data_IF_792537441354
#
_entry.id   IF_792537441354
#
_cell.length_a   1.000
_cell.length_b   1.000
_cell.length_c   1.000
_cell.angle_alpha   90.00
_cell.angle_beta   90.00
_cell.angle_gamma   90.00
#
_symmetry.space_group_name_H-M   'P 1'
#
loop_
_entity.id
_entity.type
_entity.pdbx_description
1 polymer ?
#
# COMPACT_ATOMS: atom_id res chain seq x y z
N UNK A 1 10.84 -22.43 -20.35
CA UNK A 1 10.16 -20.88 -20.23
C UNK A 1 11.53 -19.78 -19.25
N UNK A 2 12.44 -19.25 -19.81
CA UNK A 2 13.13 -18.39 -18.85
C UNK A 2 12.33 -17.56 -18.40
N UNK A 3 12.73 -17.28 -17.14
CA UNK A 3 12.43 -16.45 -16.12
C UNK A 3 12.26 -15.04 -16.44
N UNK A 4 11.20 -14.47 -16.83
CA UNK A 4 10.50 -13.01 -17.43
C UNK A 4 11.82 -11.95 -16.02
N UNK A 5 11.76 -12.22 -14.90
CA UNK A 5 11.87 -11.84 -13.33
C UNK A 5 13.25 -11.63 -13.01
N UNK A 6 13.83 -11.14 -13.76
CA UNK A 6 15.45 -10.55 -13.10
C UNK A 6 15.56 -9.13 -13.35
N UNK A 7 15.78 -8.21 -12.69
CA UNK A 7 15.71 -6.77 -12.53
C UNK A 7 17.42 -7.13 -13.11
N UNK A 8 18.08 -6.31 -14.31
CA UNK A 8 19.03 -5.92 -14.46
C UNK A 8 19.96 -5.34 -14.06
N UNK A 9 21.64 -5.83 -13.89
CA UNK A 9 22.48 -4.95 -12.94
C UNK A 9 23.44 -4.11 -13.76
N UNK A 10 24.10 -3.15 -13.65
CA UNK A 10 25.03 -2.45 -13.56
C UNK A 10 26.25 -2.54 -13.52
N UNK A 11 27.40 -2.50 -14.40
CA UNK A 11 28.60 -2.64 -13.70
C UNK A 11 28.64 -0.97 -13.55
N UNK A 12 29.83 -0.40 -12.90
CA UNK A 12 30.57 0.92 -12.41
C UNK A 12 30.54 1.77 -13.74
N UNK A 13 30.93 0.86 -15.02
CA UNK A 13 31.30 2.21 -16.01
C UNK A 13 30.33 2.28 -16.57
N UNK A 14 29.49 1.24 -17.26
CA UNK A 14 27.57 1.64 -17.55
C UNK A 14 27.02 2.50 -16.59
N UNK A 15 27.26 2.66 -15.32
CA UNK A 15 26.70 3.83 -14.34
C UNK A 15 27.09 4.95 -15.34
N UNK A 16 28.26 4.89 -14.60
CA UNK A 16 28.95 6.19 -15.59
C UNK A 16 28.39 6.68 -16.61
N UNK A 17 28.72 5.99 -17.72
CA UNK A 17 27.89 6.29 -18.97
C UNK A 17 26.40 6.36 -19.14
N UNK A 18 25.32 6.23 -18.09
CA UNK A 18 24.51 6.79 -18.54
C UNK A 18 24.05 7.81 -17.84
N UNK A 19 24.45 8.41 -16.67
CA UNK A 19 24.64 9.01 -16.10
C UNK A 19 24.98 10.18 -16.96
N UNK A 20 26.19 10.29 -17.55
CA UNK A 20 26.63 11.24 -18.86
C UNK A 20 25.79 11.23 -19.71
N UNK A 21 25.33 10.33 -20.00
CA UNK A 21 24.19 10.41 -21.72
C UNK A 21 23.28 11.29 -20.80
N UNK A 22 22.24 11.22 -19.71
CA UNK A 22 21.21 11.85 -19.15
C UNK A 22 21.54 12.97 -19.15
N UNK A 23 22.79 13.33 -18.39
CA UNK A 23 22.99 15.19 -17.99
C UNK A 23 23.70 15.64 -19.67
N UNK A 24 23.85 14.90 -20.35
CA UNK A 24 24.75 15.56 -21.45
C UNK A 24 23.52 15.34 -22.98
N UNK A 25 23.79 14.38 -24.16
CA UNK A 25 22.74 14.69 -24.61
C UNK A 25 20.79 14.90 -24.66
N UNK A 26 20.54 14.32 -23.73
CA UNK A 26 19.53 14.35 -23.23
C UNK A 26 19.07 15.10 -22.47
N UNK A 27 20.05 16.34 -21.49
CA UNK A 27 19.66 17.43 -21.15
C UNK A 27 18.91 17.78 -19.88
N UNK A 28 18.91 16.35 -18.99
CA UNK A 28 18.66 16.50 -18.21
C UNK A 28 19.45 16.76 -16.74
N UNK A 29 18.91 18.27 -16.41
CA UNK A 29 19.76 18.68 -15.25
C UNK A 29 20.11 17.95 -14.10
N UNK A 30 21.70 17.98 -13.31
CA UNK A 30 21.46 17.78 -12.09
C UNK A 30 20.34 17.71 -10.91
N UNK A 31 19.80 19.03 -10.31
CA UNK A 31 18.77 19.03 -9.49
C UNK A 31 17.72 18.71 -10.21
N UNK A 32 17.42 18.33 -11.55
CA UNK A 32 16.10 17.51 -11.59
C UNK A 32 16.65 15.90 -11.68
N UNK A 33 17.22 15.36 -11.74
CA UNK A 33 17.58 14.03 -11.44
C UNK A 33 17.80 13.81 -9.70
N UNK A 34 18.56 14.81 -9.28
CA UNK A 34 18.72 14.90 -7.64
C UNK A 34 17.64 14.90 -6.76
N UNK A 35 16.25 16.03 -7.23
CA UNK A 35 15.58 15.97 -7.05
C UNK A 35 14.14 14.54 -6.76
N UNK A 36 14.52 14.04 -8.17
CA UNK A 36 13.58 12.89 -8.50
C UNK A 36 14.20 11.78 -7.36
N UNK A 37 15.64 11.47 -7.80
CA UNK A 37 16.44 10.31 -6.68
C UNK A 37 16.25 10.18 -5.15
N UNK A 38 16.30 11.82 -4.65
CA UNK A 38 16.28 12.05 -3.32
C UNK A 38 14.45 11.72 -3.03
N UNK A 39 13.25 12.49 -3.92
CA UNK A 39 12.03 11.95 -3.39
C UNK A 39 11.84 10.69 -3.90
N UNK A 40 12.70 9.58 -4.50
CA UNK A 40 12.35 8.10 -4.49
C UNK A 40 13.17 7.74 -3.29
N UNK A 41 13.86 8.12 -2.56
CA UNK A 41 14.86 7.19 -1.12
C UNK A 41 13.50 7.71 -0.16
N UNK A 42 13.03 9.20 -0.17
CA UNK A 42 12.05 9.41 0.83
C UNK A 42 10.76 8.41 1.08
N UNK A 43 10.43 8.02 -0.44
CA UNK A 43 9.75 7.29 -0.69
C UNK A 43 9.70 6.20 -0.35
N UNK A 44 10.83 5.44 -0.61
CA UNK A 44 10.67 4.12 0.01
C UNK A 44 10.84 3.71 0.74
N UNK A 45 11.20 4.99 1.82
CA UNK A 45 11.61 4.83 3.46
C UNK A 45 9.65 4.93 3.56
N UNK A 46 9.12 5.85 3.35
CA UNK A 46 7.80 5.91 3.63
C UNK A 46 6.83 4.64 3.46
N UNK A 47 7.12 4.20 2.28
CA UNK A 47 6.39 2.80 2.12
C UNK A 47 6.77 1.78 3.19
N UNK A 48 7.64 1.90 4.03
CA UNK A 48 8.15 0.61 4.93
C UNK A 48 8.56 1.34 5.91
N UNK A 49 8.65 2.57 6.49
CA UNK A 49 8.83 2.58 8.00
C UNK A 49 8.24 4.14 8.31
N UNK A 50 6.89 3.31 8.75
CA UNK A 50 5.68 4.70 9.14
C UNK A 50 6.26 5.71 10.10
N UNK A 51 6.01 7.13 9.98
CA UNK A 51 6.73 7.89 10.67
C UNK A 51 6.19 8.06 12.10
N UNK A 52 4.88 7.39 12.31
CA UNK A 52 4.21 6.93 13.72
C UNK A 52 5.32 6.14 14.64
N UNK A 53 5.99 5.55 14.12
CA UNK A 53 7.06 4.29 14.96
C UNK A 53 8.27 4.76 14.33
N UNK A 54 8.51 5.53 13.60
CA UNK A 54 10.38 5.27 13.05
C UNK A 54 10.38 7.13 12.57
N UNK A 55 10.16 7.59 13.68
CA UNK A 55 9.94 9.59 13.56
C UNK A 55 10.89 9.92 13.14
N UNK A 56 12.32 9.82 13.94
CA UNK A 56 13.35 10.62 14.24
C UNK A 56 14.29 9.87 13.05
N UNK A 57 14.94 10.39 12.25
CA UNK A 57 16.08 10.15 11.26
C UNK A 57 16.67 11.04 10.70
N UNK A 58 18.88 10.19 11.03
CA UNK A 58 19.65 10.92 10.37
C UNK A 58 20.31 10.50 8.90
N UNK A 59 20.18 11.75 8.58
CA UNK A 59 21.11 11.36 7.29
C UNK A 59 22.19 12.18 6.85
N UNK A 60 23.11 11.39 6.75
CA UNK A 60 24.79 10.69 6.53
C UNK A 60 25.27 11.93 4.97
N UNK A 61 25.15 12.78 4.70
CA UNK A 61 25.57 13.32 3.45
C UNK A 61 27.10 13.39 3.58
N UNK A 62 27.48 12.86 2.38
CA UNK A 62 28.77 12.87 1.46
C UNK A 62 28.66 14.35 0.32
N UNK A 63 30.08 14.22 0.12
CA UNK A 63 30.93 15.51 -1.01
C UNK A 63 29.94 16.17 -2.04
N UNK A 64 29.46 14.40 -2.70
CA UNK A 64 29.02 14.20 -3.73
C UNK A 64 27.65 14.14 -4.12
N UNK A 65 26.95 13.56 -5.33
CA UNK A 65 25.70 13.45 -5.37
C UNK A 65 24.84 12.90 -4.63
N UNK A 66 25.29 11.48 -4.37
CA UNK A 66 24.68 10.81 -3.23
C UNK A 66 24.24 11.48 -1.93
N UNK A 67 25.33 12.51 -1.22
CA UNK A 67 24.77 13.22 -0.47
C UNK A 67 23.69 14.51 -0.58
N UNK A 68 24.03 14.59 -1.73
CA UNK A 68 22.74 15.79 -2.59
C UNK A 68 21.33 14.82 -2.27
N UNK A 69 21.70 13.54 -3.04
CA UNK A 69 20.04 13.07 -2.63
C UNK A 69 20.14 12.35 -1.26
N UNK A 70 20.61 12.67 -0.42
CA UNK A 70 20.24 12.70 1.11
C UNK A 70 19.88 13.77 0.89
N UNK A 71 20.15 15.12 1.07
CA UNK A 71 19.84 16.10 1.43
C UNK A 71 18.58 16.24 0.93
N UNK A 72 18.30 16.17 -0.27
CA UNK A 72 16.84 15.65 -1.01
C UNK A 72 15.56 15.37 -0.47
N UNK A 73 16.19 14.30 0.15
CA UNK A 73 15.80 12.87 0.69
C UNK A 73 15.11 13.44 2.36
N UNK A 74 15.59 14.11 2.90
CA UNK A 74 15.60 14.30 3.93
C UNK A 74 14.58 16.10 4.32
N UNK A 75 14.68 16.87 2.96
CA UNK A 75 13.68 17.47 2.58
C UNK A 75 11.92 17.21 2.60
N UNK A 76 11.90 15.73 1.96
CA UNK A 76 10.72 15.54 1.50
C UNK A 76 10.38 14.64 2.89
N UNK A 77 11.18 13.45 3.82
CA UNK A 77 11.02 12.77 5.02
C UNK A 77 10.12 14.50 5.91
N UNK A 78 10.63 15.72 5.90
CA UNK A 78 9.92 16.24 6.95
C UNK A 78 8.76 16.34 6.73
N UNK A 79 8.48 16.36 5.36
CA UNK A 79 7.04 17.09 3.91
C UNK A 79 6.51 15.45 4.40
N UNK A 80 6.95 14.40 4.61
CA UNK A 80 6.05 13.05 4.89
C UNK A 80 6.04 12.71 6.37
N UNK A 81 6.01 13.68 7.49
CA UNK A 81 6.27 13.81 8.86
C UNK A 81 6.86 13.22 9.73
N UNK A 82 7.98 13.23 9.44
CA UNK A 82 9.32 12.36 10.07
C UNK A 82 9.81 13.77 10.17
N UNK A 83 11.30 13.55 11.20
CA UNK A 83 11.62 14.89 11.92
C UNK A 83 13.63 14.12 11.99
N UNK A 84 13.97 14.55 10.74
CA UNK A 84 15.11 14.42 9.70
C UNK A 84 15.97 15.22 10.83
N UNK A 85 17.45 14.94 10.53
CA UNK A 85 18.52 15.60 11.11
C UNK A 85 19.65 15.08 10.20
N UNK A 86 20.54 15.90 9.81
CA UNK A 86 21.26 15.91 9.17
C UNK A 86 22.82 16.61 9.47
N UNK A 87 23.79 15.34 9.43
CA UNK A 87 25.33 15.22 9.61
C UNK A 87 25.70 15.28 7.76
N UNK A 88 26.39 16.49 7.66
CA UNK A 88 27.27 17.08 6.41
C UNK A 88 28.41 17.48 6.42
N UNK A 89 29.38 16.67 6.76
CA UNK A 89 30.67 17.16 7.63
C UNK A 89 31.81 17.47 6.67
N UNK A 90 31.28 17.22 4.67
CA UNK A 90 32.18 18.14 3.91
C UNK A 90 31.25 18.82 2.83
N UNK A 91 31.03 20.07 3.29
CA UNK A 91 29.89 20.74 2.13
C UNK A 91 30.71 21.03 0.87
N UNK A 92 29.98 20.86 -0.08
CA UNK A 92 30.61 21.41 -1.20
C UNK A 92 30.24 22.56 -1.71
N UNK A 93 30.89 23.30 -1.67
CA UNK A 93 30.97 24.85 -2.19
C UNK A 93 30.22 25.01 -3.52
N UNK A 94 29.22 24.40 -4.32
CA UNK A 94 28.55 24.63 -5.54
C UNK A 94 27.02 25.17 -5.22
N UNK A 95 26.84 26.20 -5.74
CA UNK A 95 25.01 26.91 -5.84
C UNK A 95 24.07 25.57 -5.56
N UNK A 96 24.44 24.56 -6.15
CA UNK A 96 23.12 23.59 -6.39
C UNK A 96 23.42 22.95 -5.03
N UNK A 97 24.39 22.51 -3.85
CA UNK A 97 24.51 22.01 -2.90
C UNK A 97 24.32 23.00 -1.71
N UNK A 98 24.61 24.23 -1.80
CA UNK A 98 24.57 25.63 -0.62
C UNK A 98 22.83 25.80 -1.08
N UNK A 99 22.28 25.38 -1.79
CA UNK A 99 20.54 25.95 -1.99
C UNK A 99 19.85 24.54 -1.31
N UNK A 100 20.22 24.09 -2.01
CA UNK A 100 19.77 22.19 -0.87
C UNK A 100 20.15 22.57 0.53
N UNK A 101 21.06 22.97 1.31
CA UNK A 101 21.17 23.54 2.53
C UNK A 101 20.41 24.23 2.88
N UNK A 102 19.91 25.55 1.91
CA UNK A 102 18.92 26.56 2.59
C UNK A 102 17.90 26.29 2.68
N UNK A 103 16.83 25.26 1.90
CA UNK A 103 16.24 24.59 2.06
C UNK A 103 15.56 23.76 2.99
N UNK A 104 16.98 23.24 3.75
CA UNK A 104 16.80 22.47 4.46
C UNK A 104 16.48 23.18 6.14
N UNK A 105 17.34 24.17 6.04
CA UNK A 105 17.67 25.51 7.13
C UNK A 105 16.12 26.24 7.29
N UNK A 106 15.58 26.26 5.84
CA UNK A 106 14.22 26.90 6.19
C UNK A 106 13.24 26.27 6.75
N UNK A 107 13.18 24.99 6.51
CA UNK A 107 12.55 24.21 7.28
C UNK A 107 13.06 23.86 8.80
N UNK A 108 14.07 24.18 9.33
CA UNK A 108 14.31 24.22 10.91
C UNK A 108 14.91 22.78 11.00
N UNK A 109 15.30 22.31 9.82
CA UNK A 109 16.08 20.45 9.57
C UNK A 109 17.49 20.84 10.10
N UNK A 110 17.81 20.23 11.38
CA UNK A 110 19.21 20.61 11.87
C UNK A 110 20.06 19.55 11.57
N UNK A 111 21.24 20.71 11.40
CA UNK A 111 22.78 20.30 10.97
C UNK A 111 23.38 19.65 12.38
N UNK A 112 23.82 18.55 12.32
CA UNK A 112 24.63 18.17 13.40
C UNK A 112 26.05 17.85 13.05
N UNK A 113 27.19 18.25 14.14
CA UNK A 113 28.57 17.86 13.57
C UNK A 113 29.16 16.53 13.90
N UNK A 114 30.07 16.07 13.78
CA UNK A 114 30.20 14.66 13.88
C UNK A 114 30.78 14.07 15.59
N UNK A 115 31.46 15.03 15.73
CA UNK A 115 31.28 15.50 16.94
C UNK A 115 30.26 15.31 18.37
N UNK A 116 28.54 15.87 17.40
CA UNK A 116 27.53 15.57 18.19
C UNK A 116 26.81 14.65 17.89
N UNK A 117 27.48 13.59 17.55
CA UNK A 117 27.19 12.18 17.33
C UNK A 117 27.28 11.00 18.20
N UNK A 118 26.66 10.19 18.89
CA UNK A 118 27.06 9.24 19.82
C UNK A 118 28.01 8.24 18.85
N UNK A 119 28.44 6.91 19.64
CA UNK A 119 29.27 6.06 18.90
C UNK A 119 28.09 5.22 18.27
N UNK A 120 27.14 4.69 19.15
CA UNK A 120 26.28 4.73 18.89
C UNK A 120 24.89 4.76 18.33
N UNK A 121 24.11 5.03 17.31
CA UNK A 121 23.41 6.32 16.30
C UNK A 121 22.07 5.76 16.76
N UNK A 122 21.85 4.04 17.50
CA UNK A 122 20.47 3.51 17.57
C UNK A 122 19.68 4.54 18.83
N UNK A 123 20.72 5.11 19.93
CA UNK A 123 20.35 5.78 20.67
C UNK A 123 19.24 6.99 20.45
N UNK A 124 19.80 7.76 19.92
CA UNK A 124 19.14 8.73 19.14
C UNK A 124 18.29 9.17 17.86
N UNK A 125 18.17 7.70 17.29
CA UNK A 125 17.02 8.07 15.70
C UNK A 125 17.09 6.53 15.69
N UNK A 126 16.03 6.88 15.08
CA UNK A 126 15.03 5.54 14.85
C UNK A 126 15.38 5.14 12.62
N UNK A 127 15.96 5.65 12.36
CA UNK A 127 16.49 5.88 11.09
C UNK A 127 17.55 6.48 10.62
N UNK A 128 18.51 5.70 9.96
CA UNK A 128 20.12 6.53 9.74
C UNK A 128 19.88 5.87 8.46
N UNK A 129 20.19 6.91 7.14
CA UNK A 129 20.60 7.14 5.75
C UNK A 129 21.80 7.56 5.72
N UNK A 130 22.50 6.01 5.39
CA UNK A 130 24.03 6.20 4.56
C UNK A 130 24.04 7.00 3.40
N UNK A 131 24.06 7.90 2.68
CA UNK A 131 23.94 8.79 2.06
C UNK A 131 25.53 9.76 1.42
N UNK A 132 26.48 8.84 2.02
CA UNK A 132 28.04 9.17 1.92
C UNK A 132 28.83 9.38 0.42
N UNK A 133 29.05 7.77 0.03
CA UNK A 133 29.62 7.42 -1.19
C UNK A 133 28.36 6.32 -2.23
N UNK A 134 28.10 7.11 -3.15
CA UNK A 134 27.21 6.19 -4.49
C UNK A 134 28.55 5.77 -5.41
N UNK A 135 27.67 5.02 -6.69
CA UNK A 135 28.42 4.56 -7.28
C UNK A 135 30.00 5.07 -8.05
N UNK A 136 29.91 6.28 -7.98
CA UNK A 136 31.45 7.08 -8.76
C UNK A 136 32.18 7.34 -7.46
N UNK A 137 32.23 6.65 -6.38
CA UNK A 137 33.32 6.67 -5.31
C UNK A 137 34.74 5.62 -5.86
N UNK A 138 35.88 6.45 -5.62
CA UNK A 138 37.02 5.37 -5.63
C UNK A 138 38.06 5.54 -4.70
N UNK A 139 38.55 4.40 -4.07
CA UNK A 139 39.22 4.72 -3.19
C UNK A 139 38.61 4.25 -1.69
N UNK A 140 39.48 4.16 -0.62
CA UNK A 140 39.11 3.75 0.67
C UNK A 140 38.68 4.95 1.22
N UNK A 141 37.45 4.81 2.24
CA UNK A 141 36.64 6.16 3.10
C UNK A 141 37.84 6.67 3.89
N UNK A 142 37.96 8.16 4.42
CA UNK A 142 39.23 8.32 4.80
C UNK A 142 38.04 9.66 5.64
N UNK A 143 39.15 10.45 6.70
CA UNK A 143 38.14 11.10 8.12
C UNK A 143 37.41 12.35 7.05
N UNK A 144 36.35 12.07 7.52
CA UNK A 144 35.79 11.80 8.72
C UNK A 144 34.43 10.94 8.54
N UNK A 145 34.62 10.26 7.25
CA UNK A 145 34.15 8.85 6.80
C UNK A 145 33.77 7.89 7.23
N UNK A 146 34.89 7.34 7.33
CA UNK A 146 35.80 5.85 8.18
C UNK A 146 35.02 6.24 9.48
N UNK A 147 35.19 6.62 10.47
CA UNK A 147 34.28 6.93 11.87
C UNK A 147 32.58 6.32 11.47
N UNK A 148 32.28 7.62 10.71
CA UNK A 148 30.74 7.32 10.56
C UNK A 148 30.57 6.01 9.69
N UNK A 149 31.40 5.36 9.07
CA UNK A 149 30.93 4.30 8.61
C UNK A 149 31.06 3.42 9.37
N UNK A 150 32.22 3.27 10.34
CA UNK A 150 32.40 2.28 11.56
C UNK A 150 31.27 2.49 13.04
N UNK A 151 31.07 3.54 13.19
CA UNK A 151 29.08 3.98 14.07
C UNK A 151 28.47 3.31 13.14
N UNK A 152 28.07 3.03 11.59
CA UNK A 152 26.84 2.27 11.51
C UNK A 152 27.17 1.07 11.46
N UNK A 153 28.31 0.41 10.78
CA UNK A 153 28.54 -1.44 11.51
C UNK A 153 28.21 -1.75 12.91
N UNK A 154 28.79 -0.72 14.13
CA UNK A 154 28.96 -0.81 15.58
C UNK A 154 27.12 -0.27 15.58
N UNK A 155 26.41 -0.24 15.51
CA UNK A 155 25.17 0.67 15.77
C UNK A 155 24.20 -0.95 15.21
N UNK A 156 24.97 -1.46 14.16
CA UNK A 156 23.97 -2.71 13.01
C UNK A 156 24.05 -4.20 13.90
N UNK A 157 25.24 -4.02 15.15
CA UNK A 157 25.93 -5.39 15.64
C UNK A 157 25.37 -5.53 16.84
N UNK A 158 24.56 -4.02 17.68
CA UNK A 158 24.32 -4.30 19.12
C UNK A 158 22.85 -4.75 19.03
N UNK A 159 23.08 -5.93 19.02
CA UNK A 159 21.22 -6.67 19.55
C UNK A 159 21.78 -6.69 21.12
N UNK A 160 21.08 -5.50 21.94
CA UNK A 160 21.37 -5.78 23.41
C UNK A 160 19.58 -6.09 23.57
N UNK A 161 19.37 -7.27 24.34
CA UNK A 161 18.09 -7.72 24.19
C UNK A 161 17.10 -6.60 25.01
N UNK A 162 15.91 -5.86 24.26
CA UNK A 162 15.22 -5.21 24.83
C UNK A 162 15.08 -3.92 23.95
N UNK A 163 16.03 -3.05 23.52
CA UNK A 163 16.40 -1.76 22.69
C UNK A 163 16.17 -2.30 21.44
N UNK A 164 15.36 -0.90 21.13
CA UNK A 164 14.59 -0.76 19.36
C UNK A 164 16.16 -0.73 18.42
N UNK A 165 16.30 -1.32 17.61
CA UNK A 165 17.45 -1.47 16.43
C UNK A 165 17.30 -0.11 15.83
N UNK A 166 17.89 1.04 15.59
CA UNK A 166 18.07 1.78 14.22
C UNK A 166 17.92 0.94 13.17
N UNK A 167 16.89 1.56 11.92
CA UNK A 167 17.35 0.76 10.76
C UNK A 167 18.28 1.52 9.94
N UNK A 168 19.22 1.13 9.14
CA UNK A 168 19.67 1.29 7.97
C UNK A 168 19.77 1.52 6.99
N UNK A 169 19.28 2.74 5.86
CA UNK A 169 19.25 2.85 4.60
C UNK A 169 20.36 3.30 3.88
N UNK A 170 20.69 2.15 2.50
CA UNK A 170 21.74 2.89 1.91
C UNK A 170 21.11 3.39 0.43
N UNK A 171 21.66 5.07 0.49
CA UNK A 171 21.48 5.33 -0.95
C UNK A 171 22.20 4.67 -2.06
N UNK A 172 21.66 4.46 -3.35
CA UNK A 172 22.58 3.75 -4.71
C UNK A 172 23.16 2.76 -3.77
N UNK A 173 24.57 2.38 -3.39
CA UNK A 173 25.03 1.43 -2.77
C UNK A 173 25.45 2.04 -1.76
N UNK A 174 25.53 1.04 -0.84
CA UNK A 174 25.99 0.12 0.63
C UNK A 174 27.48 1.74 0.82
N UNK A 175 27.77 2.85 1.03
CA UNK A 175 29.02 2.93 1.84
C UNK A 175 30.31 2.48 2.07
N UNK A 176 31.44 2.78 1.29
CA UNK A 176 32.79 1.29 2.12
C UNK A 176 32.46 0.34 1.03
N UNK A 177 31.19 0.01 0.48
CA UNK A 177 31.10 -1.47 -1.12
C UNK A 177 31.79 -1.25 -1.86
N UNK A 178 32.60 -2.43 -2.31
CA UNK A 178 33.18 -2.35 -3.78
C UNK A 178 31.65 -2.31 -4.93
N UNK A 179 31.79 -1.56 -5.89
CA UNK A 179 30.61 -1.21 -6.41
C UNK A 179 30.15 -2.05 -7.23
N UNK A 180 30.79 -3.07 -7.91
CA UNK A 180 30.76 -4.57 -8.30
C UNK A 180 30.41 -5.34 -7.49
N UNK A 181 31.34 -5.76 -6.44
CA UNK A 181 32.00 -6.93 -5.90
C UNK A 181 31.32 -7.07 -4.15
N UNK A 182 30.71 -5.74 -3.88
CA UNK A 182 30.34 -5.69 -2.66
C UNK A 182 30.83 -5.18 -1.83
N UNK A 183 30.81 -6.21 -0.14
CA UNK A 183 31.02 -5.82 1.01
C UNK A 183 32.52 -7.34 0.84
N UNK A 184 33.88 -7.09 0.10
CA UNK A 184 34.46 -7.92 -0.04
C UNK A 184 35.43 -8.75 1.10
N UNK A 185 35.33 -7.62 2.28
CA UNK A 185 36.22 -8.14 3.28
C UNK A 185 34.78 -8.57 4.56
N UNK A 186 33.84 -8.53 4.04
CA UNK A 186 32.43 -9.28 4.95
C UNK A 186 32.65 -8.36 6.21
N UNK A 187 32.90 -7.48 5.90
CA UNK A 187 33.00 -6.04 7.47
C UNK A 187 32.57 -4.52 6.86
N UNK A 188 31.79 -4.48 6.28
CA UNK A 188 31.52 -3.46 5.28
C UNK A 188 29.42 -3.33 6.01
N UNK A 189 29.37 -2.02 5.96
CA UNK A 189 27.79 -1.46 6.51
C UNK A 189 26.60 -3.22 6.05
N UNK A 190 26.02 -2.91 6.91
CA UNK A 190 24.50 -4.41 6.59
C UNK A 190 23.51 -3.23 6.50
N UNK A 191 22.78 -2.63 5.76
CA UNK A 191 21.39 -1.63 5.39
C UNK A 191 20.48 -2.54 5.44
N UNK A 192 19.71 -2.48 6.20
CA UNK A 192 18.13 -2.87 6.43
C UNK A 192 17.33 -2.68 5.11
N UNK A 193 17.87 -1.62 4.06
CA UNK A 193 17.10 -0.96 2.74
C UNK A 193 18.33 -0.41 2.37
N UNK A 194 18.17 -0.65 0.61
CA UNK A 194 19.21 -0.26 -0.43
C UNK A 194 17.83 0.11 -1.53
N UNK A 195 18.22 1.58 -1.50
CA UNK A 195 17.63 2.18 -2.79
C UNK A 195 18.36 2.32 -3.65
N UNK A 196 18.58 1.26 -5.20
CA UNK A 196 18.94 1.64 -6.13
C UNK A 196 18.43 2.56 -6.96
N UNK A 197 19.25 3.47 -7.32
CA UNK A 197 19.11 4.95 -8.39
C UNK A 197 19.31 4.47 -9.79
N UNK A 198 18.10 4.75 -10.35
CA UNK A 198 18.19 4.84 -11.63
C UNK A 198 18.55 3.12 -12.36
N UNK A 199 19.13 2.42 -12.04
CA UNK A 199 19.29 0.81 -12.36
C UNK A 199 20.19 0.47 -11.03
N UNK A 200 19.24 -1.63 -10.74
CA UNK A 200 20.68 -1.61 -9.57
C UNK A 200 22.32 -1.60 -9.58
N UNK A 201 23.08 -1.45 -9.34
CA UNK A 201 24.89 -1.74 -9.00
C UNK A 201 25.18 -3.47 -8.90
N UNK A 202 26.02 -4.14 -9.63
CA UNK A 202 26.59 -5.02 -9.37
C UNK A 202 26.92 -5.70 -7.95
N UNK A 203 26.89 -4.83 -7.26
CA UNK A 203 27.18 -5.28 -5.62
C UNK A 203 25.72 -5.38 -4.98
N UNK A 204 25.06 -4.88 -5.40
CA UNK A 204 23.70 -4.91 -5.07
C UNK A 204 22.90 -6.60 -4.93
N UNK A 205 23.95 -7.14 -5.53
CA UNK A 205 22.78 -8.77 -6.15
C UNK A 205 24.07 -9.39 -4.10
N UNK A 206 25.15 -8.41 -3.53
CA UNK A 206 25.42 -9.49 -2.64
C UNK A 206 24.64 -8.61 -1.28
N UNK A 207 23.39 -7.99 -1.63
CA UNK A 207 22.62 -7.13 -0.63
C UNK A 207 21.80 -8.32 0.02
N UNK A 208 21.55 -7.87 1.21
CA UNK A 208 20.78 -9.67 2.20
C UNK A 208 20.01 -8.99 2.96
N UNK A 209 19.83 -7.81 3.38
CA UNK A 209 18.19 -6.72 4.29
C UNK A 209 17.38 -7.23 3.35
N UNK A 210 16.59 -6.59 4.64
CA UNK A 210 15.02 -7.48 4.36
C UNK A 210 14.21 -6.77 2.89
N UNK A 211 14.55 -4.95 2.62
CA UNK A 211 14.56 -3.80 1.51
C UNK A 211 15.34 -3.82 0.38
N UNK A 212 14.79 -4.09 -0.82
CA UNK A 212 15.62 -3.76 -1.60
C UNK A 212 14.30 -2.98 -2.55
N UNK A 213 14.66 -1.55 -3.04
CA UNK A 213 13.91 -0.87 -3.94
C UNK A 213 14.45 -0.43 -5.46
N UNK A 214 14.28 -0.13 -6.31
CA UNK A 214 14.53 0.59 -7.34
C UNK A 214 13.84 1.75 -7.31
N UNK A 215 14.15 3.06 -7.07
CA UNK A 215 13.92 4.20 -7.39
C UNK A 215 14.77 5.11 -8.83
N UNK A 216 14.44 6.45 -8.97
CA UNK A 216 14.67 7.31 -10.14
C UNK A 216 14.04 6.96 -11.66
N UNK A 217 12.69 7.05 -11.06
CA UNK A 217 11.64 6.78 -12.69
C UNK A 217 11.79 8.07 -13.39
N UNK A 218 12.71 8.00 -14.00
CA UNK A 218 13.62 8.92 -15.21
C UNK A 218 13.68 7.94 -16.63
N UNK A 219 14.27 6.35 -16.51
CA UNK A 219 15.44 6.37 -17.19
C UNK A 219 14.41 6.33 -18.47
N UNK A 220 14.81 7.25 -19.71
CA UNK A 220 14.10 6.87 -20.74
C UNK A 220 14.49 5.72 -21.61
N UNK A 221 13.32 4.99 -22.70
CA UNK A 221 12.96 3.76 -23.02
C UNK A 221 14.69 3.17 -23.86
N UNK A 222 14.90 4.69 -24.84
CA UNK A 222 16.00 4.64 -25.46
C UNK A 222 17.38 4.06 -24.50
N UNK A 223 17.87 4.68 -23.90
CA UNK A 223 18.79 4.23 -22.77
C UNK A 223 18.46 2.76 -21.97
N UNK A 224 16.98 2.03 -21.84
CA UNK A 224 16.44 0.67 -21.01
C UNK A 224 16.93 0.05 -22.69
N UNK A 225 16.84 0.32 -23.55
CA UNK A 225 16.79 -0.17 -24.64
C UNK A 225 18.29 -0.45 -25.58
N UNK A 226 19.18 0.46 -25.33
CA UNK A 226 20.50 0.61 -25.26
C UNK A 226 21.14 -0.26 -24.66
N UNK A 227 21.09 -0.54 -23.05
CA UNK A 227 22.06 -1.16 -22.07
C UNK A 227 21.23 -2.22 -21.84
N UNK A 228 20.13 -2.60 -22.50
CA UNK A 228 19.11 -3.69 -22.00
C UNK A 228 18.53 -4.23 -20.72
N UNK A 229 18.45 -2.75 -20.20
CA UNK A 229 17.84 -3.19 -18.98
C UNK A 229 15.92 -3.32 -19.01
N UNK A 230 16.02 -4.66 -17.98
CA UNK A 230 15.19 -5.26 -17.42
C UNK A 230 14.53 -4.57 -15.91
N UNK A 231 13.80 -3.47 -16.05
CA UNK A 231 13.47 -2.69 -15.34
C UNK A 231 11.64 -2.75 -14.85
N UNK A 232 11.53 -3.53 -13.77
CA UNK A 232 10.13 -3.72 -13.35
C UNK A 232 9.48 -2.75 -13.53
N UNK A 233 8.36 -2.45 -13.79
CA UNK A 233 6.59 -1.43 -14.13
C UNK A 233 6.96 -1.10 -12.94
N UNK A 234 6.90 0.47 -12.11
CA UNK A 234 6.88 1.40 -11.27
C UNK A 234 4.99 1.76 -11.13
N UNK A 235 4.77 0.64 -9.91
CA UNK A 235 2.77 1.00 -9.96
C UNK A 235 2.29 2.21 -9.89
N UNK A 236 1.27 2.46 -10.51
CA UNK A 236 0.81 3.83 -10.69
C UNK A 236 1.36 4.90 -10.88
N UNK A 237 1.19 6.40 -9.68
CA UNK A 237 2.28 7.40 -9.89
C UNK A 237 3.68 6.89 -8.80
N UNK A 238 3.80 5.85 -8.32
CA UNK A 238 4.56 5.80 -7.28
C UNK A 238 6.54 6.34 -8.05
N UNK A 239 6.99 6.40 -6.93
CA UNK A 239 8.92 6.95 -7.78
C UNK A 239 9.50 5.99 -7.20
N UNK A 240 9.41 4.84 -6.61
CA UNK A 240 9.77 3.41 -6.10
C UNK A 240 8.93 2.51 -6.64
N UNK A 241 9.59 1.21 -6.23
CA UNK A 241 9.09 -0.38 -6.61
C UNK A 241 9.99 -1.17 -6.09
N UNK A 242 9.58 -1.73 -4.87
CA UNK A 242 10.00 -2.97 -4.62
C UNK A 242 10.83 -3.88 -5.31
N UNK A 243 12.07 -4.44 -5.26
CA UNK A 243 12.69 -5.14 -6.30
C UNK A 243 13.21 -6.63 -5.27
N UNK A 244 13.09 -6.27 -4.46
CA UNK A 244 14.62 -7.42 -3.46
C UNK A 244 12.97 -8.66 -3.00
N UNK A 245 13.53 -9.76 -2.51
CA UNK A 245 12.48 -10.63 -2.08
C UNK A 245 11.46 -10.23 -1.00
N UNK A 246 10.21 -10.35 -1.17
CA UNK A 246 9.30 -10.44 -0.14
C UNK A 246 9.71 -10.48 1.16
N UNK A 247 9.71 -9.78 1.96
CA UNK A 247 10.26 -10.23 3.68
C UNK A 247 9.45 -11.34 3.87
N UNK A 248 10.08 -12.17 5.09
CA UNK A 248 9.46 -13.07 5.63
C UNK A 248 8.59 -12.65 6.05
N UNK A 249 7.45 -12.19 6.58
CA UNK A 249 6.34 -12.06 7.58
C UNK A 249 5.74 -12.98 8.84
N UNK A 250 6.43 -12.35 9.49
CA UNK A 250 5.71 -13.33 10.88
C UNK A 250 4.51 -12.90 10.31
N UNK A 251 3.21 -13.82 10.25
CA UNK A 251 1.82 -13.65 10.10
C UNK A 251 1.44 -13.03 11.84
N UNK A 252 2.15 -13.61 12.97
CA UNK A 252 1.83 -12.93 14.24
C UNK A 252 2.36 -11.57 14.81
N UNK A 253 2.88 -11.08 14.22
CA UNK A 253 3.88 -10.00 14.50
C UNK A 253 3.03 -8.74 13.20
N UNK A 254 2.51 -9.06 12.37
CA UNK A 254 1.22 -8.23 11.64
C UNK A 254 0.46 -7.45 12.35
N UNK A 255 0.32 -7.57 13.51
CA UNK A 255 -0.44 -6.52 14.40
C UNK A 255 -0.43 -5.61 14.45
N UNK A 256 -1.56 -4.65 14.10
CA UNK A 256 -1.66 -3.22 13.97
C UNK A 256 -2.17 -2.91 15.26
N UNK A 257 -1.45 -1.89 16.04
CA UNK A 257 -2.63 -1.11 17.20
C UNK A 257 -3.53 0.17 16.76
N UNK A 258 -4.55 -0.12 16.48
CA UNK A 258 -5.81 1.06 16.46
C UNK A 258 -5.82 1.88 17.33
N UNK A 259 -6.05 3.00 16.82
CA UNK A 259 -6.19 4.86 17.64
C UNK A 259 -7.41 4.91 16.58
N UNK A 260 -8.62 4.34 17.51
CA UNK A 260 -10.09 5.12 17.40
C UNK A 260 -10.80 5.81 18.29
N UNK A 261 -11.70 6.41 18.08
CA UNK A 261 -12.83 7.19 19.21
C UNK A 261 -13.21 5.75 19.77
N UNK A 262 -13.50 6.23 21.11
CA UNK A 262 -15.26 5.25 21.52
C UNK A 262 -16.06 4.95 21.25
N UNK A 263 -16.72 4.23 21.51
CA UNK A 263 -17.95 4.30 20.64
C UNK A 263 -18.83 3.20 21.69
N UNK A 264 -19.64 4.08 22.31
CA UNK A 264 -20.62 4.52 23.48
C UNK A 264 -22.09 3.84 23.05
N UNK A 265 -23.02 3.01 24.08
CA UNK A 265 -24.28 2.80 23.75
C UNK A 265 -25.13 4.05 23.40
N UNK A 266 -24.63 5.42 24.28
CA UNK A 266 -25.10 6.74 24.42
C UNK A 266 -24.57 7.67 23.24
N UNK A 267 -24.09 7.05 22.00
CA UNK A 267 -23.35 7.74 21.16
C UNK A 267 -24.43 7.33 19.70
N UNK A 268 -24.92 6.20 20.06
CA UNK A 268 -25.67 5.25 18.64
C UNK A 268 -27.15 5.81 18.64
N UNK A 269 -27.25 5.19 17.41
CA UNK A 269 -28.72 5.83 16.43
C UNK A 269 -29.60 4.62 17.05
N UNK A 270 -30.68 4.59 17.96
CA UNK A 270 -31.91 3.50 17.92
C UNK A 270 -31.89 3.23 17.20
N UNK A 271 -32.81 3.25 15.54
CA UNK A 271 -32.20 2.80 14.11
C UNK A 271 -31.19 2.13 13.50
N UNK A 272 -30.68 0.79 13.65
CA UNK A 272 -29.22 0.39 13.48
C UNK A 272 -29.55 0.32 11.50
N UNK A 273 -30.42 1.30 11.12
CA UNK A 273 -30.49 1.34 9.61
C UNK A 273 -29.85 2.78 9.45
N UNK A 274 -30.64 3.38 10.04
CA UNK A 274 -29.71 5.09 10.55
C UNK A 274 -28.29 5.35 10.95
N UNK A 275 -28.05 4.00 12.08
CA UNK A 275 -26.49 3.95 12.51
C UNK A 275 -25.64 3.64 11.31
N UNK A 276 -25.83 2.68 10.49
CA UNK A 276 -25.21 1.55 9.34
C UNK A 276 -24.76 3.18 8.34
N UNK A 277 -25.87 3.93 8.00
CA UNK A 277 -25.33 5.11 6.90
C UNK A 277 -24.42 6.48 7.59
N UNK A 278 -25.09 6.57 8.92
CA UNK A 278 -23.92 7.24 9.41
C UNK A 278 -22.37 7.12 9.27
N UNK A 279 -21.82 5.44 9.56
CA UNK A 279 -20.52 5.13 9.37
C UNK A 279 -20.78 4.46 7.94
N UNK A 280 -21.68 4.72 6.95
CA UNK A 280 -21.24 4.63 5.02
C UNK A 280 -20.91 5.70 4.66
N UNK A 281 -21.58 7.34 5.53
CA UNK A 281 -20.98 8.40 4.82
C UNK A 281 -19.74 8.83 5.51
N UNK A 282 -19.00 8.40 6.77
CA UNK A 282 -18.14 8.40 7.07
C UNK A 282 -17.07 7.83 6.25
N UNK A 283 -17.23 6.57 6.12
CA UNK A 283 -16.36 5.57 4.69
C UNK A 283 -16.28 6.45 3.39
N UNK A 284 -17.48 6.99 3.13
CA UNK A 284 -17.28 7.61 1.55
C UNK A 284 -16.49 9.01 1.88
N UNK A 285 -17.04 10.04 3.10
CA UNK A 285 -16.09 10.74 3.34
C UNK A 285 -14.57 10.74 3.54
N UNK A 286 -14.21 9.23 4.03
CA UNK A 286 -12.18 9.20 4.23
C UNK A 286 -12.17 8.26 2.98
N UNK A 287 -12.37 8.68 1.44
CA UNK A 287 -12.26 8.59 0.65
C UNK A 287 -11.84 7.03 0.26
N UNK A 288 -12.45 5.83 1.40
CA UNK A 288 -12.02 4.56 0.77
C UNK A 288 -12.76 4.46 -0.88
N UNK A 289 -11.97 3.32 -1.44
CA UNK A 289 -11.81 3.31 -2.55
C UNK A 289 -13.37 2.37 -3.14
N UNK A 290 -14.11 1.11 -1.92
CA UNK A 290 -15.10 0.76 -2.56
C UNK A 290 -16.20 0.31 -1.05
N UNK A 291 -16.53 1.59 -0.75
CA UNK A 291 -17.14 1.47 1.09
C UNK A 291 -18.73 0.92 0.74
N UNK A 292 -18.53 0.49 -0.42
CA UNK A 292 -20.37 -0.49 -0.68
C UNK A 292 -20.04 -1.83 -0.93
N UNK A 293 -18.73 -2.36 -0.76
CA UNK A 293 -17.93 -4.29 -0.97
C UNK A 293 -18.42 -4.37 -0.23
N UNK A 294 -19.19 -5.54 0.42
CA UNK A 294 -19.53 -6.78 1.33
C UNK A 294 -19.57 -7.95 1.09
N UNK A 295 -18.68 -8.68 2.05
CA UNK A 295 -18.76 -9.85 2.09
C UNK A 295 -20.20 -10.35 2.51
N UNK A 296 -20.36 -11.31 1.45
CA UNK A 296 -21.81 -12.06 1.79
C UNK A 296 -21.89 -13.56 1.74
N UNK A 297 -22.12 -13.80 3.22
CA UNK A 297 -22.26 -15.38 3.26
C UNK A 297 -23.26 -16.29 3.19
N UNK A 298 -23.20 -17.26 2.62
CA UNK A 298 -24.53 -18.10 2.57
C UNK A 298 -24.31 -19.34 2.61
N UNK A 299 -25.25 -20.38 2.97
CA UNK A 299 -25.18 -21.80 3.39
C UNK A 299 -26.54 -22.24 2.85
N UNK A 300 -26.00 -23.39 2.03
CA UNK A 300 -27.20 -24.67 1.65
C UNK A 300 -27.39 -25.80 2.33
N UNK A 301 -28.08 -26.66 1.50
CA UNK A 301 -28.92 -27.64 3.02
C UNK A 301 -27.12 -28.35 3.34
N UNK A 302 -26.52 -28.57 2.75
CA UNK A 302 -25.05 -29.31 3.24
C UNK A 302 -24.69 -28.63 4.53
N UNK A 303 -25.19 -27.33 5.01
CA UNK A 303 -24.54 -26.87 6.31
C UNK A 303 -23.00 -26.31 5.80
N UNK A 304 -22.40 -25.90 4.68
CA UNK A 304 -20.78 -25.53 4.29
C UNK A 304 -21.43 -24.16 3.84
N UNK A 305 -20.76 -23.07 5.08
CA UNK A 305 -21.10 -21.57 4.99
C UNK A 305 -19.89 -21.55 3.33
N UNK A 306 -20.35 -20.58 2.94
CA UNK A 306 -20.01 -19.81 1.64
C UNK A 306 -19.69 -18.65 1.57
N UNK A 307 -18.45 -17.67 1.33
CA UNK A 307 -18.57 -16.61 1.18
C UNK A 307 -17.76 -15.69 0.42
N UNK A 308 -18.33 -14.60 -0.45
CA UNK A 308 -17.63 -14.03 -1.84
C UNK A 308 -18.24 -12.68 -1.44
N UNK A 309 -17.18 -11.63 -2.01
CA UNK A 309 -17.65 -9.64 -2.09
C UNK A 309 -18.69 -10.08 -3.54
N UNK A 310 -19.35 -8.99 -2.78
CA UNK A 310 -20.71 -8.54 -3.64
C UNK A 310 -20.97 -6.92 -3.51
N UNK A 311 -21.21 -6.23 -4.27
CA UNK A 311 -21.60 -4.45 -4.03
C UNK A 311 -22.57 -4.50 -3.56
N UNK A 312 -23.02 -3.67 -2.09
CA UNK A 312 -24.27 -3.20 -1.58
C UNK A 312 -24.68 -2.08 -2.98
N UNK A 313 -26.08 -2.56 -3.54
CA UNK A 313 -26.57 -1.35 -4.81
C UNK A 313 -27.88 -0.41 -3.81
N UNK A 314 -28.54 -1.22 -2.66
CA UNK A 314 -29.94 0.66 -1.99
C UNK A 314 -29.47 -0.60 -0.16
N UNK A 315 -29.62 0.48 0.33
CA UNK A 315 -29.88 0.46 1.71
C UNK A 315 -31.50 1.33 2.22
N UNK A 316 -32.53 0.71 2.15
CA UNK A 316 -33.83 1.74 2.65
C UNK A 316 -34.14 0.80 3.97
N UNK A 317 -35.35 1.22 4.75
CA UNK A 317 -35.99 1.04 5.69
C UNK A 317 -36.45 -0.32 5.76
N UNK A 318 -36.49 -1.18 4.46
CA UNK A 318 -37.05 -2.58 4.26
C UNK A 318 -35.38 -3.73 4.27
N UNK A 319 -34.20 -2.86 3.81
CA UNK A 319 -33.21 -3.35 4.28
C UNK A 319 -32.16 -3.48 3.31
N UNK A 320 -31.59 -4.12 2.90
CA UNK A 320 -29.79 -4.01 2.10
C UNK A 320 -30.29 -5.00 1.16
N UNK A 321 -29.78 -4.39 -0.35
CA UNK A 321 -30.15 -4.30 -1.79
C UNK A 321 -28.89 -5.19 -2.22
N UNK A 322 -28.66 -5.88 -3.39
CA UNK A 322 -27.59 -6.36 -3.72
C UNK A 322 -28.35 -7.09 -5.38
N UNK A 323 -27.51 -7.17 -6.75
CA UNK A 323 -27.99 -7.30 -7.59
C UNK A 323 -26.95 -8.73 -8.03
N UNK A 324 -27.58 -9.89 -8.59
CA UNK A 324 -26.88 -10.81 -8.72
C UNK A 324 -27.27 -12.29 -9.90
N UNK A 325 -26.70 -12.96 -10.34
CA UNK A 325 -27.05 -13.90 -11.34
C UNK A 325 -27.80 -15.11 -10.22
N UNK A 326 -29.02 -15.52 -10.79
CA UNK A 326 -29.86 -16.50 -10.04
C UNK A 326 -29.81 -18.00 -10.34
N UNK A 327 -28.81 -18.03 -10.64
CA UNK A 327 -28.02 -19.48 -11.29
C UNK A 327 -26.76 -19.57 -10.65
N UNK A 328 -26.51 -18.55 -9.69
CA UNK A 328 -25.33 -18.97 -9.27
C UNK A 328 -25.34 -19.73 -7.94
N UNK A 329 -24.02 -20.23 -7.29
CA UNK A 329 -24.00 -20.98 -6.28
C UNK A 329 -24.57 -20.02 -4.93
N UNK A 330 -24.51 -19.09 -4.65
CA UNK A 330 -24.93 -18.12 -3.80
C UNK A 330 -26.69 -17.98 -3.58
N UNK A 331 -27.38 -18.36 -5.37
CA UNK A 331 -28.69 -18.20 -5.59
C UNK A 331 -29.38 -19.26 -5.13
N UNK A 332 -28.29 -19.86 -5.57
CA UNK A 332 -29.00 -22.26 -4.96
C UNK A 332 -28.70 -22.03 -3.77
N UNK A 333 -28.15 -21.52 -2.73
CA UNK A 333 -27.96 -21.56 -1.11
C UNK A 333 -28.90 -20.85 -1.18
N UNK A 334 -29.36 -19.53 -0.99
CA UNK A 334 -30.26 -18.96 -0.77
C UNK A 334 -31.88 -19.51 -1.33
N UNK A 335 -32.09 -20.15 -2.13
CA UNK A 335 -33.21 -20.66 -2.43
C UNK A 335 -33.31 -21.49 -1.69
N UNK A 336 -32.37 -22.27 -1.02
CA UNK A 336 -32.94 -23.63 -0.27
C UNK A 336 -32.31 -23.29 1.42
N UNK A 337 -32.06 -22.11 1.45
CA UNK A 337 -31.77 -21.52 2.74
C UNK A 337 -32.16 -19.93 2.85
N UNK A 338 -33.18 -19.21 2.76
CA UNK A 338 -33.30 -17.55 2.55
C UNK A 338 -33.02 -17.06 3.87
N UNK A 339 -31.45 -16.95 4.66
CA UNK A 339 -31.01 -16.01 5.46
C UNK A 339 -29.46 -15.99 5.03
N UNK A 340 -28.88 -14.94 5.24
CA UNK A 340 -27.41 -14.52 4.89
C UNK A 340 -27.26 -13.70 6.05
N UNK A 341 -25.75 -13.88 5.80
CA UNK A 341 -24.57 -12.68 6.75
C UNK A 341 -24.41 -11.71 5.67
N UNK A 342 -24.20 -10.47 5.63
CA UNK A 342 -23.55 -9.48 4.98
C UNK A 342 -22.87 -8.74 6.06
N UNK A 343 -21.24 -8.48 6.04
CA UNK A 343 -20.16 -8.14 6.07
C UNK A 343 -19.82 -6.85 5.45
N UNK A 344 -19.53 -5.32 6.28
CA UNK A 344 -18.51 -4.45 5.68
C UNK A 344 -17.33 -4.30 6.48
N UNK A 345 -16.07 -4.01 5.87
CA UNK A 345 -14.59 -3.89 6.77
C UNK A 345 -14.66 -2.77 6.20
N UNK A 346 -14.21 -1.69 7.15
CA UNK A 346 -13.39 -0.44 6.31
C UNK A 346 -12.50 -0.31 7.15
N UNK A 347 -11.16 -0.87 6.45
CA UNK A 347 -10.08 -0.77 7.50
C UNK A 347 -9.28 0.52 7.79
N UNK A 348 -9.59 1.68 7.15
CA UNK A 348 -9.00 2.58 7.17
C UNK A 348 -9.59 3.28 8.73
N UNK A 349 -10.92 3.02 8.91
CA UNK A 349 -11.82 3.47 9.66
C UNK A 349 -11.71 2.20 11.18
N UNK A 350 -11.04 0.74 10.95
CA UNK A 350 -11.43 -0.17 11.76
C UNK A 350 -12.33 -0.38 12.04
N UNK A 351 -13.49 0.09 11.35
CA UNK A 351 -14.77 -0.21 11.48
C UNK A 351 -15.21 -1.46 10.95
N UNK A 352 -16.43 -2.62 11.05
CA UNK A 352 -16.45 -3.34 10.75
C UNK A 352 -18.13 -3.18 11.09
N UNK A 353 -19.07 -4.00 10.35
CA UNK A 353 -20.43 -3.95 10.37
C UNK A 353 -20.94 -5.12 9.73
N UNK A 354 -21.68 -6.19 11.05
CA UNK A 354 -22.17 -7.36 10.56
C UNK A 354 -23.57 -7.30 10.31
N UNK A 355 -24.37 -7.77 9.58
CA UNK A 355 -26.01 -7.64 9.17
C UNK A 355 -26.15 -8.83 8.88
N UNK A 356 -27.30 -9.62 10.06
CA UNK A 356 -27.84 -11.18 9.53
C UNK A 356 -29.42 -10.65 9.16
N UNK A 357 -29.97 -11.74 8.59
CA UNK A 357 -31.76 -11.61 8.10
C UNK A 357 -31.84 -12.51 7.15
N UNK A 358 -33.45 -12.46 7.17
CA UNK A 358 -33.83 -13.41 5.85
C UNK A 358 -33.78 -12.16 4.68
N UNK A 359 -33.75 -13.45 3.65
CA UNK A 359 -33.60 -12.80 2.09
C UNK A 359 -34.41 -12.98 0.87
N UNK A 360 -35.38 -12.50 0.52
CA UNK A 360 -36.14 -12.51 -0.52
C UNK A 360 -35.42 -11.62 -2.30
N UNK A 361 -36.05 -12.19 -2.88
CA UNK A 361 -35.94 -11.84 -4.65
C UNK A 361 -36.79 -10.20 -4.06
N UNK A 362 -36.34 -8.93 -4.94
CA UNK A 362 -36.56 -8.07 -5.21
C UNK A 362 -37.94 -8.22 -6.20
N UNK A 363 -38.69 -7.06 -6.40
CA UNK A 363 -39.59 -7.24 -7.43
C UNK A 363 -38.61 -7.28 -9.05
N UNK A 364 -39.54 -7.84 -10.11
CA UNK A 364 -39.17 -7.56 -11.38
C UNK A 364 -38.91 -6.44 -12.06
N UNK A 365 -40.04 -5.71 -11.50
CA UNK A 365 -39.56 -4.49 -12.23
C UNK A 365 -38.47 -3.54 -11.37
N UNK A 366 -38.30 -3.44 -9.74
CA UNK A 366 -36.83 -3.10 -9.09
C UNK A 366 -35.87 -3.41 -10.21
N UNK A 367 -36.08 -5.07 -10.25
CA UNK A 367 -34.75 -5.55 -10.88
C UNK A 367 -34.79 -5.33 -12.54
N UNK A 368 -35.77 -4.61 -13.24
CA UNK A 368 -35.47 -4.21 -14.84
C UNK A 368 -35.10 -2.91 -14.47
N UNK A 369 -35.23 -1.84 -13.81
CA UNK A 369 -34.91 -0.68 -13.58
C UNK A 369 -33.67 -0.74 -13.47
N UNK A 370 -33.25 -1.39 -11.82
CA UNK A 370 -31.54 -1.05 -11.98
C UNK A 370 -30.70 -1.87 -13.30
N UNK A 371 -31.54 -3.12 -13.61
CA UNK A 371 -30.33 -3.60 -14.97
C UNK A 371 -30.23 -2.43 -15.70
N UNK A 372 -31.33 -1.38 -16.38
CA UNK A 372 -30.99 -0.63 -17.41
C UNK A 372 -30.37 0.48 -17.00
N UNK A 373 -30.02 1.04 -15.15
CA UNK A 373 -29.31 1.49 -14.98
C UNK A 373 -27.32 1.21 -15.10
N UNK A 374 -27.19 0.21 -15.41
CA UNK A 374 -26.15 -0.28 -15.70
C UNK A 374 -25.38 0.33 -16.82
N UNK A 375 -24.34 0.36 -16.78
CA UNK A 375 -23.45 0.36 -18.19
C UNK A 375 -23.49 -0.09 -18.86
N UNK A 376 -23.43 -0.09 -20.42
CA UNK A 376 -23.91 -0.86 -21.82
C UNK A 376 -23.27 -2.01 -21.17
N UNK A 377 -21.86 -2.53 -21.22
CA UNK A 377 -20.96 -3.52 -20.99
C UNK A 377 -21.50 -4.67 -19.75
N UNK A 378 -22.12 -3.67 -18.89
CA UNK A 378 -22.31 -4.78 -17.88
C UNK A 378 -23.78 -5.54 -18.20
N UNK A 379 -24.55 -4.57 -18.93
CA UNK A 379 -25.59 -5.55 -19.11
C UNK A 379 -25.61 -6.64 -20.43
N UNK A 380 -24.37 -6.59 -21.21
CA UNK A 380 -23.70 -7.55 -21.79
C UNK A 380 -23.13 -8.18 -21.58
N UNK A 381 -22.62 -8.03 -20.33
CA UNK A 381 -21.63 -9.31 -19.73
C UNK A 381 -22.64 -9.96 -18.45
N UNK A 382 -23.85 -9.43 -18.12
CA UNK A 382 -24.87 -9.86 -17.60
C UNK A 382 -25.51 -11.57 -18.15
N UNK A 383 -26.07 -11.05 -20.01
CA UNK A 383 -26.33 -12.05 -20.79
C UNK A 383 -25.50 -13.09 -20.86
N UNK A 384 -23.67 -12.38 -21.18
CA UNK A 384 -22.65 -13.54 -21.17
C UNK A 384 -22.62 -14.36 -20.56
N UNK A 385 -22.23 -13.98 -18.91
CA UNK A 385 -22.28 -14.52 -17.92
C UNK A 385 -23.12 -15.78 -17.61
N UNK A 386 -22.86 -17.23 -17.89
CA UNK A 386 -23.52 -18.34 -16.60
C UNK A 386 -22.95 -18.27 -15.17
N UNK A 387 -22.54 -17.04 -14.67
CA UNK A 387 -22.37 -16.98 -13.30
C UNK A 387 -21.96 -18.46 -12.36
N UNK A 388 -20.85 -19.26 -12.01
CA UNK A 388 -20.68 -19.95 -11.15
C UNK A 388 -20.35 -21.36 -11.97
N UNK A 389 -20.66 -21.58 -13.77
CA UNK A 389 -20.79 -22.55 -14.33
C UNK A 389 -19.21 -23.04 -14.72
N UNK A 390 -18.69 -24.18 -14.98
CA UNK A 390 -17.66 -24.42 -15.28
C UNK A 390 -17.50 -23.91 -16.96
N UNK A 391 -16.34 -23.03 -17.20
CA UNK A 391 -16.20 -22.80 -18.77
C UNK A 391 -15.12 -23.41 -19.50
N UNK A 392 -14.56 -23.73 -20.57
CA UNK A 392 -13.76 -24.28 -21.22
C UNK A 392 -12.11 -23.31 -21.20
N UNK A 393 -12.72 -22.29 -21.17
CA UNK A 393 -11.33 -20.93 -20.90
C UNK A 393 -12.15 -19.54 -21.21
N UNK A 394 -11.05 -18.92 -20.68
CA UNK A 394 -11.24 -17.45 -21.28
C UNK A 394 -11.54 -16.74 -22.61
N UNK A 395 -11.63 -17.44 -23.73
CA UNK A 395 -11.83 -17.24 -25.21
C UNK A 395 -13.06 -17.07 -25.17
N UNK A 396 -13.99 -18.21 -24.19
CA UNK A 396 -15.29 -19.32 -24.86
C UNK A 396 -16.33 -17.48 -24.38
N UNK A 397 -15.84 -16.86 -22.98
CA UNK A 397 -16.22 -15.89 -22.44
C UNK A 397 -16.10 -14.68 -23.54
N UNK A 398 -14.71 -14.62 -24.18
CA UNK A 398 -14.67 -13.43 -24.85
C UNK A 398 -15.20 -13.20 -26.14
N UNK A 399 -15.61 -14.20 -26.20
CA UNK A 399 -16.02 -14.50 -27.82
C UNK A 399 -17.78 -14.55 -27.60
N UNK A 400 -18.36 -14.98 -26.68
CA UNK A 400 -19.98 -14.86 -26.84
C UNK A 400 -20.06 -13.13 -26.08
N UNK A 401 -19.45 -12.88 -25.68
CA UNK A 401 -19.13 -11.30 -25.11
C UNK A 401 -19.20 -10.16 -26.62
N UNK A 402 -18.37 -10.67 -27.51
CA UNK A 402 -18.29 -10.08 -28.49
C UNK A 402 -19.15 -10.32 -29.58
N UNK A 403 -20.16 -11.61 -29.57
CA UNK A 403 -21.11 -11.68 -30.24
C UNK A 403 -22.36 -11.08 -29.69
N UNK A 404 -22.55 -10.77 -28.62
CA UNK A 404 -23.54 -10.02 -27.73
C UNK A 404 -23.51 -8.52 -28.13
N UNK A 405 -21.88 -8.30 -27.91
CA UNK A 405 -21.82 -6.52 -28.29
C UNK A 405 -21.88 -6.55 -29.48
N UNK A 406 -22.00 -7.17 -31.06
CA UNK A 406 -22.30 -6.75 -32.48
C UNK A 406 -23.89 -7.37 -31.96
N UNK A 407 -24.50 -7.86 -31.29
CA UNK A 407 -25.66 -8.33 -31.51
C UNK A 407 -26.98 -6.82 -31.17
N UNK A 408 -25.89 -6.24 -30.22
CA UNK A 408 -26.30 -4.95 -29.46
C UNK A 408 -25.65 -3.56 -30.09
N UNK A 409 -25.17 -3.34 -31.35
CA UNK A 409 -23.95 -2.68 -31.86
C UNK A 409 -24.91 -0.87 -32.37
N UNK A 410 -26.23 -1.63 -32.43
CA UNK A 410 -27.27 -0.63 -33.29
C UNK A 410 -27.89 0.14 -31.99
N UNK A 411 -27.30 -0.07 -31.04
CA UNK A 411 -28.14 0.92 -29.35
C UNK A 411 -29.38 0.66 -29.04
N UNK A 412 -29.62 -0.38 -29.55
CA UNK A 412 -30.92 -1.37 -29.53
C UNK A 412 -30.74 -1.91 -27.75
N UNK A 413 -32.03 -1.78 -27.10
CA UNK A 413 -32.43 -2.07 -25.35
C UNK A 413 -31.80 -3.48 -25.23
N UNK A 414 -30.71 -3.47 -24.21
CA UNK A 414 -30.14 -5.17 -24.06
C UNK A 414 -31.55 -5.42 -22.85
N UNK A 415 -31.99 -6.34 -22.97
CA UNK A 415 -33.05 -6.96 -22.11
C UNK A 415 -32.33 -7.44 -21.12
N UNK A 416 -33.20 -7.62 -19.96
CA UNK A 416 -32.70 -7.82 -18.59
C UNK A 416 -32.84 -9.15 -18.58
N UNK A 417 -31.76 -10.33 -18.14
CA UNK A 417 -31.70 -11.71 -18.30
C UNK A 417 -33.03 -12.45 -17.10
N UNK A 418 -33.94 -13.14 -17.47
CA UNK A 418 -34.49 -13.93 -16.74
C UNK A 418 -34.16 -14.64 -15.51
N UNK A 419 -32.91 -14.90 -15.42
CA UNK A 419 -31.30 -15.15 -14.55
C UNK A 419 -31.29 -14.14 -13.63
N UNK A 420 -31.68 -13.34 -13.66
CA UNK A 420 -31.05 -12.24 -12.83
C UNK A 420 -31.47 -11.34 -12.32
N UNK A 421 -31.10 -10.57 -11.79
CA UNK A 421 -32.19 -9.76 -10.52
C UNK A 421 -31.24 -9.52 -9.32
N UNK A 422 -32.30 -8.86 -8.22
CA UNK A 422 -32.12 -8.22 -7.04
C UNK A 422 -32.35 -9.38 -5.74
N UNK A 423 -31.72 -9.06 -4.55
CA UNK A 423 -32.12 -10.00 -3.22
C UNK A 423 -31.74 -8.81 -2.61
N UNK A 424 -32.93 -8.66 -1.63
CA UNK A 424 -33.02 -8.00 -0.10
C UNK A 424 -32.92 -8.63 0.91
N UNK A 425 -31.75 -8.51 1.77
CA UNK A 425 -32.18 -8.86 3.30
C UNK A 425 -32.23 -8.02 4.34
N UNK A 426 -33.89 -8.40 5.17
CA UNK A 426 -34.45 -7.74 5.91
C UNK A 426 -33.59 -8.05 7.20
N UNK A 427 -33.13 -7.08 7.85
CA UNK A 427 -32.17 -7.36 8.96
C UNK A 427 -33.04 -7.73 10.19
N UNK A 428 -32.51 -8.88 11.10
CA UNK A 428 -32.68 -9.57 12.00
C UNK A 428 -31.38 -9.24 13.32
N UNK A 429 -30.38 -8.53 12.99
CA UNK A 429 -29.05 -8.57 13.68
C UNK A 429 -28.33 -7.62 12.77
N UNK A 430 -27.86 -6.60 13.96
CA UNK A 430 -26.76 -6.11 13.57
C UNK A 430 -25.53 -5.98 14.92
N UNK A 431 -24.55 -6.26 14.40
CA UNK A 431 -23.33 -5.52 15.10
C UNK A 431 -22.24 -4.80 14.50
N UNK A 432 -21.96 -3.73 15.29
CA UNK A 432 -21.34 -2.96 14.66
C UNK A 432 -19.85 -3.25 15.64
N UNK A 433 -18.68 -2.80 15.27
CA UNK A 433 -17.62 -2.68 15.90
C UNK A 433 -16.59 -2.27 15.66
N UNK A 434 -15.94 -1.21 16.70
CA UNK A 434 -14.75 -0.56 16.43
C UNK A 434 -13.51 -1.14 17.34
N UNK A 435 -12.57 -1.05 16.38
CA UNK A 435 -11.34 -1.52 16.69
C UNK A 435 -10.71 -0.32 17.64
N UNK A 436 -10.04 -1.15 18.68
CA UNK A 436 -9.47 -0.04 20.13
C UNK A 436 -8.08 -0.76 19.97
N UNK A 437 -7.02 0.27 20.59
CA UNK A 437 -5.16 0.01 20.99
C UNK A 437 -5.49 -1.46 21.57
N UNK A 438 -5.90 -1.85 22.63
CA UNK A 438 -6.14 -3.22 23.39
C UNK A 438 -6.67 -4.80 23.44
N UNK A 439 -6.79 -4.19 22.21
CA UNK A 439 -8.36 -5.48 21.94
C UNK A 439 -9.37 -5.99 22.50
N UNK A 440 -9.40 -4.73 23.60
CA UNK A 440 -11.04 -4.08 23.70
C UNK A 440 -11.64 -3.44 23.52
N UNK A 441 -12.53 -4.32 21.22
CA UNK A 441 -12.54 -3.84 20.87
C UNK A 441 -14.56 -3.25 21.58
N UNK A 442 -14.96 -2.18 20.88
CA UNK A 442 -16.23 -1.60 21.07
C UNK A 442 -17.39 -2.78 20.36
N UNK A 443 -17.93 -3.38 20.77
CA UNK A 443 -18.91 -4.07 20.16
C UNK A 443 -20.95 -3.90 20.53
N UNK A 444 -21.19 -3.20 19.71
CA UNK A 444 -22.23 -2.76 19.99
C UNK A 444 -23.47 -3.97 18.88
N UNK A 445 -24.64 -4.85 19.89
CA UNK A 445 -25.56 -5.35 18.64
C UNK A 445 -26.94 -4.49 18.90
N UNK A 446 -27.86 -5.27 17.79
CA UNK A 446 -28.86 -4.23 17.67
C UNK A 446 -29.86 -5.67 17.47
N UNK A 447 -30.43 -6.22 18.41
CA UNK A 447 -31.76 -7.30 17.69
C UNK A 447 -33.32 -6.26 18.44
N UNK A 448 -33.61 -7.56 17.23
CA UNK A 448 -35.97 -6.69 17.07
C UNK A 448 -35.69 -6.91 18.46
N UNK A 449 -36.81 -6.45 19.12
CA UNK A 449 -37.53 -6.29 20.19
C UNK A 449 -38.93 -5.49 20.05
N UNK A 450 -40.22 -5.69 20.80
CA UNK A 450 -41.21 -5.19 21.08
C UNK A 450 -41.19 -4.41 22.03
N UNK A 451 -42.29 -2.79 21.38
CA UNK A 451 -42.46 -1.89 22.29
C UNK A 451 -43.97 -1.44 21.97
N UNK A 452 -45.06 -2.17 23.37
CA UNK A 452 -46.55 -1.39 22.67
C UNK A 452 -46.60 -2.21 21.10
N UNK A 453 -46.21 -3.06 20.67
CA UNK A 453 -46.90 -3.54 19.69
C UNK A 453 -45.73 -2.98 18.08
N UNK A 454 -45.13 -1.83 18.11
CA UNK A 454 -44.28 -1.47 17.67
C UNK A 454 -42.82 -2.46 17.59
N UNK A 455 -42.53 -2.49 16.58
CA UNK A 455 -41.23 -3.33 16.45
C UNK A 455 -39.83 -1.48 16.64
N UNK A 456 -39.30 -2.38 17.82
CA UNK A 456 -38.23 -1.13 18.04
C UNK A 456 -36.42 -2.22 17.90
N UNK A 457 -35.84 -1.60 18.51
CA UNK A 457 -34.27 -2.16 18.24
C UNK A 457 -33.78 -2.42 19.43
N UNK A 458 -33.06 -3.68 20.23
CA UNK A 458 -32.66 -3.11 21.52
C UNK A 458 -30.90 -3.24 21.52
N UNK A 459 -30.53 -2.25 22.03
CA UNK A 459 -28.69 -2.33 21.88
C UNK A 459 -28.19 -3.09 23.11
N UNK A 460 -27.67 -3.99 22.69
CA UNK A 460 -26.56 -4.31 23.91
C UNK A 460 -25.35 -4.38 23.14
N UNK A 461 -24.04 -4.57 24.22
CA UNK A 461 -22.53 -4.41 24.50
C UNK A 461 -22.21 -6.18 24.64
N UNK A 462 -21.04 -6.30 23.50
CA UNK A 462 -20.63 -7.62 23.78
C UNK A 462 -19.38 -7.69 24.16
N UNK A 463 -18.82 -8.73 24.45
CA UNK A 463 -17.37 -8.71 25.19
C UNK A 463 -16.33 -8.39 23.38
N UNK A 464 -15.46 -8.23 23.91
CA UNK A 464 -14.56 -8.26 22.46
C UNK A 464 -13.94 -9.63 22.25
#
# INVERSE_FOLDING_TARGET
>A
MESHDSVSYLTQREAAEIDEILMGPLGFSVDQLMELAGLSVATSIAEVYKPSEHARVLTICGPGNNGGDGLVAARHLHHFGYKPYVCYPKRTAKPLYTGLVTQLESLSIPFLSVEDLKSDLSEDFDIVIDAMFGFSFHGAPRPPFDDLIQRLITSHNHEQAGQKKSVTVSIDIPSGWHVEEGDVDGKGIKPDMLVSLTAPKLCAKKFSGPHHFLGGRFVPPAIAEKYKLHLPPYPGTSMCVRIGKPPKVDISALRENYISPEFLEEQVDEDPIVQFRKWFDDALAAGLREPNAMALSTVGKDGKPSSRMVLLKGVDKDGFVWYTNYESQKAHELSENPHASILFFWDYLNRQVRVEGSVQKVSDEESEQYFHSRPRGSQIGALASKQSMVVPGRHVLLQEYKELEQKFADGGLVPKPKNWGGYRLTPQLFEFWQGQPSRLHDRLRYLPHEINGQRAWKVERLAP
#
